data_IF_353403385103
#
_entry.id   IF_353403385103
#
_cell.length_a   1.000
_cell.length_b   1.000
_cell.length_c   1.000
_cell.angle_alpha   90.00
_cell.angle_beta   90.00
_cell.angle_gamma   90.00
#
_symmetry.space_group_name_H-M   'P 1'
#
loop_
_entity.id
_entity.type
_entity.pdbx_description
1 polymer ?
#
# COMPACT_ATOMS: atom_id res chain seq x y z
N UNK A 1 1.50 11.27 1.43
CA UNK A 1 3.30 10.72 0.86
C UNK A 1 3.54 10.45 1.42
N UNK A 2 4.97 10.22 2.67
CA UNK A 2 5.65 9.32 3.02
C UNK A 2 5.35 8.02 3.00
N UNK A 3 4.05 7.43 3.48
CA UNK A 3 3.82 6.19 3.73
C UNK A 3 3.92 5.43 2.69
N UNK A 4 3.03 6.46 1.72
CA UNK A 4 3.12 5.44 0.41
C UNK A 4 4.85 5.72 -0.53
N UNK A 5 5.29 6.71 -0.45
CA UNK A 5 6.50 6.77 -0.96
C UNK A 5 7.54 5.46 -0.19
N UNK A 6 6.95 5.17 0.94
CA UNK A 6 8.08 3.89 1.89
C UNK A 6 7.59 2.76 1.25
N UNK A 7 6.21 2.63 0.83
CA UNK A 7 5.70 1.21 0.20
C UNK A 7 6.02 1.48 -1.39
N UNK A 8 6.13 2.41 -2.18
CA UNK A 8 6.62 2.37 -3.31
C UNK A 8 8.21 1.86 -3.55
N UNK A 9 8.90 2.59 -2.60
CA UNK A 9 10.32 2.30 -2.60
C UNK A 9 10.60 0.59 -2.54
N UNK A 10 9.81 -0.11 -1.80
CA UNK A 10 9.92 -1.50 -2.04
C UNK A 10 9.58 -2.58 -3.19
N UNK A 11 8.43 -1.78 -3.63
CA UNK A 11 7.93 -2.25 -5.46
C UNK A 11 9.43 -2.38 -6.19
N UNK A 12 10.14 -0.51 -6.08
CA UNK A 12 11.65 -0.75 -6.93
C UNK A 12 12.28 -1.10 -6.47
N UNK A 13 12.52 -1.77 -5.10
CA UNK A 13 13.77 -2.11 -4.49
C UNK A 13 13.56 -4.22 -5.10
N UNK A 14 12.84 -4.60 -5.07
CA UNK A 14 12.51 -5.83 -5.60
C UNK A 14 12.41 -5.93 -6.94
N UNK A 15 11.85 -4.97 -7.59
CA UNK A 15 11.51 -4.86 -9.41
C UNK A 15 13.24 -4.52 -9.66
N UNK A 16 14.35 -4.11 -9.25
CA UNK A 16 15.88 -4.25 -9.34
C UNK A 16 16.48 -5.44 -8.76
N UNK A 17 15.71 -6.36 -8.51
CA UNK A 17 16.49 -7.75 -8.32
C UNK A 17 16.69 -8.08 -6.66
N UNK A 18 16.58 -6.89 -5.65
CA UNK A 18 16.09 -6.98 -4.39
C UNK A 18 15.36 -8.49 -3.51
N UNK A 19 15.90 -9.14 -3.12
CA UNK A 19 15.28 -10.03 -2.24
C UNK A 19 15.06 -9.92 -0.74
N UNK A 20 15.50 -8.94 -0.10
CA UNK A 20 15.22 -8.25 1.19
C UNK A 20 13.59 -8.83 1.62
N UNK A 21 12.97 -9.50 2.35
CA UNK A 21 11.50 -9.58 3.22
C UNK A 21 10.73 -9.76 1.90
N UNK A 22 11.11 -10.35 0.45
CA UNK A 22 10.50 -10.79 -0.53
C UNK A 22 9.56 -11.74 0.21
N UNK A 23 10.05 -12.75 0.74
CA UNK A 23 9.30 -13.55 1.32
C UNK A 23 7.85 -13.68 2.34
N UNK A 24 8.58 -12.13 2.74
CA UNK A 24 7.35 -12.05 3.98
C UNK A 24 6.23 -11.28 2.93
N UNK A 25 6.16 -11.08 1.83
CA UNK A 25 5.20 -10.60 0.67
C UNK A 25 4.27 -12.13 -0.01
N UNK A 26 5.07 -13.02 -0.11
CA UNK A 26 4.07 -14.17 -0.70
C UNK A 26 5.32 -14.93 -1.18
N UNK A 27 4.95 -16.34 -1.04
CA UNK A 27 5.63 -17.27 -2.14
C UNK A 27 5.72 -17.01 -3.71
N UNK A 28 4.54 -16.20 -4.31
CA UNK A 28 4.56 -16.51 -5.26
C UNK A 28 5.26 -15.51 -5.77
N UNK A 29 5.94 -14.11 -5.00
CA UNK A 29 6.47 -13.35 -5.15
C UNK A 29 8.27 -13.82 -5.36
N UNK A 30 8.71 -14.35 -5.13
CA UNK A 30 9.85 -15.57 -4.80
C UNK A 30 9.70 -16.40 -6.27
N UNK A 31 9.06 -16.95 -6.55
CA UNK A 31 8.91 -18.00 -7.44
C UNK A 31 9.18 -16.68 -8.99
N UNK A 32 7.94 -15.98 -8.66
CA UNK A 32 7.65 -14.90 -9.95
C UNK A 32 9.12 -14.20 -10.45
N UNK A 33 9.84 -13.91 -9.32
CA UNK A 33 11.04 -13.17 -10.02
C UNK A 33 12.16 -14.57 -10.25
N UNK A 34 12.48 -16.01 -9.89
CA UNK A 34 13.39 -16.84 -9.88
C UNK A 34 12.41 -17.58 -11.60
N UNK A 35 11.75 -17.17 -11.90
CA UNK A 35 11.05 -17.89 -13.26
C UNK A 35 10.74 -17.10 -14.23
N UNK A 36 9.97 -15.95 -13.84
CA UNK A 36 9.80 -14.38 -14.53
C UNK A 36 10.51 -13.33 -14.35
N UNK A 37 12.03 -13.10 -14.70
CA UNK A 37 12.26 -12.24 -13.79
C UNK A 37 12.03 -10.83 -14.83
N UNK A 38 11.71 -10.89 -16.12
CA UNK A 38 11.61 -9.52 -16.71
C UNK A 38 10.02 -8.88 -16.19
N UNK A 39 9.11 -10.04 -16.34
CA UNK A 39 7.62 -9.66 -16.47
C UNK A 39 7.72 -8.94 -14.78
N UNK A 40 8.49 -9.78 -13.96
CA UNK A 40 8.43 -9.26 -12.49
C UNK A 40 8.95 -8.10 -12.33
N UNK A 41 10.25 -7.63 -12.95
CA UNK A 41 10.55 -6.10 -13.22
C UNK A 41 9.45 -5.42 -13.67
N UNK A 42 9.07 -5.34 -15.02
CA UNK A 42 7.86 -4.97 -15.42
C UNK A 42 6.45 -4.33 -14.64
N UNK A 43 6.42 -5.74 -13.59
CA UNK A 43 4.80 -5.35 -12.85
C UNK A 43 5.19 -4.57 -12.11
N UNK A 44 6.61 -4.92 -10.87
CA UNK A 44 7.01 -4.13 -9.55
C UNK A 44 7.32 -2.84 -10.18
N UNK A 45 7.91 -2.76 -11.07
CA UNK A 45 8.11 -1.02 -11.99
C UNK A 45 7.36 -0.52 -11.95
N UNK A 46 5.75 -0.96 -12.66
CA UNK A 46 4.52 -0.25 -12.72
C UNK A 46 4.37 -0.08 -11.67
N UNK A 47 3.76 -1.19 -10.70
CA UNK A 47 3.32 -0.74 -9.16
C UNK A 47 3.96 0.33 -8.56
N UNK A 48 5.36 0.31 -8.42
CA UNK A 48 5.85 1.16 -7.64
C UNK A 48 5.73 2.77 -8.17
N UNK A 49 5.69 2.97 -9.59
CA UNK A 49 5.52 4.11 -10.63
C UNK A 49 3.82 4.47 -10.04
N UNK A 50 3.29 3.76 -10.02
CA UNK A 50 1.92 3.63 -9.54
C UNK A 50 1.18 3.96 -8.31
N UNK A 51 2.13 3.36 -7.21
CA UNK A 51 2.62 3.91 -5.83
C UNK A 51 2.69 5.47 -5.98
N UNK A 52 3.85 5.88 -6.54
CA UNK A 52 4.50 7.11 -6.14
C UNK A 52 3.51 7.72 -6.82
N UNK A 53 2.67 7.79 -8.14
CA UNK A 53 2.00 8.76 -8.43
C UNK A 53 0.63 9.04 -7.66
N UNK A 54 0.24 8.25 -6.92
CA UNK A 54 -0.88 8.16 -5.67
C UNK A 54 -0.32 8.30 -4.58
N UNK A 55 1.22 8.97 -4.15
CA UNK A 55 1.40 9.14 -2.76
C UNK A 55 1.38 10.31 -3.38
N UNK A 56 2.11 11.21 -4.43
CA UNK A 56 2.81 12.60 -4.56
C UNK A 56 1.67 13.31 -5.39
N UNK A 57 0.78 13.06 -6.47
CA UNK A 57 -0.63 13.49 -7.04
C UNK A 57 -1.58 14.19 -5.87
N UNK A 58 -2.20 13.97 -4.97
CA UNK A 58 -2.94 14.45 -4.05
C UNK A 58 -2.47 15.58 -3.85
N UNK A 59 -1.15 15.55 -2.79
CA UNK A 59 -0.72 16.80 -2.57
C UNK A 59 0.37 17.55 -3.43
N UNK A 60 0.54 17.16 -4.96
CA UNK A 60 1.24 18.07 -5.47
C UNK A 60 -0.60 18.85 -6.22
N UNK A 61 -1.85 18.03 -6.58
CA UNK A 61 -2.67 18.78 -6.35
C UNK A 61 -2.88 19.60 -4.97
N UNK A 62 -2.86 19.76 -3.61
CA UNK A 62 -3.15 20.81 -2.78
C UNK A 62 -2.47 21.78 -2.64
N UNK A 63 -1.51 21.77 -3.02
CA UNK A 63 -0.28 22.63 -3.58
C UNK A 63 -0.34 23.85 -4.27
N UNK A 64 -1.28 23.39 -5.46
CA UNK A 64 -2.07 24.05 -6.13
C UNK A 64 -1.18 23.84 -7.81
N UNK A 65 -0.06 22.54 -7.50
CA UNK A 65 0.83 22.47 -8.55
C UNK A 65 -0.03 21.56 -9.81
N UNK A 66 -1.04 21.14 -10.00
CA UNK A 66 -1.57 20.70 -10.44
C UNK A 66 -3.19 21.11 -10.27
N UNK A 67 -3.65 20.95 -11.65
CA UNK A 67 -5.10 21.15 -11.67
C UNK A 67 -6.00 20.23 -11.53
N UNK A 68 -7.49 20.35 -11.94
CA UNK A 68 -8.29 18.90 -11.46
C UNK A 68 -8.79 18.34 -10.24
N UNK A 69 -8.67 19.54 -9.07
CA UNK A 69 -8.75 19.37 -7.59
C UNK A 69 -9.83 18.56 -7.52
N UNK A 70 -11.08 18.22 -7.94
CA UNK A 70 -11.80 17.70 -7.34
C UNK A 70 -12.15 16.28 -8.00
N UNK A 71 -11.24 15.82 -9.19
CA UNK A 71 -11.43 14.58 -9.37
C UNK A 71 -10.27 13.77 -8.56
N UNK A 72 -8.86 14.66 -8.33
CA UNK A 72 -8.21 13.64 -7.72
C UNK A 72 -8.60 13.66 -6.07
N UNK A 73 -9.33 14.61 -5.75
CA UNK A 73 -9.79 14.44 -4.17
C UNK A 73 -10.77 13.34 -4.39
N UNK A 74 -11.29 12.47 -5.18
CA UNK A 74 -12.72 11.96 -5.34
C UNK A 74 -11.75 10.46 -5.33
N UNK A 75 -10.70 10.66 -6.75
CA UNK A 75 -9.49 9.33 -6.17
C UNK A 75 -9.13 9.19 -5.28
N UNK A 76 -8.51 10.09 -4.08
CA UNK A 76 -8.22 10.39 -2.90
C UNK A 76 -8.88 9.61 -1.93
N UNK A 77 -10.31 9.82 -1.80
CA UNK A 77 -11.29 9.56 -0.97
C UNK A 77 -11.30 8.08 -0.97
N UNK A 78 -11.97 7.98 -2.72
CA UNK A 78 -11.90 5.83 -2.99
C UNK A 78 -10.68 5.39 -2.62
N UNK A 79 -9.61 5.94 -3.16
CA UNK A 79 -8.24 5.33 -3.13
C UNK A 79 -8.21 4.89 -1.30
N UNK A 80 -8.01 6.39 -0.17
CA UNK A 80 -7.83 6.17 0.97
C UNK A 80 -8.62 5.35 1.63
N UNK A 81 -9.67 5.36 1.14
CA UNK A 81 -10.85 4.33 2.41
C UNK A 81 -10.61 2.99 1.91
N UNK A 82 -10.61 2.36 0.79
CA UNK A 82 -9.79 1.55 -0.06
C UNK A 82 -9.13 0.97 0.61
N UNK A 83 -7.74 1.75 0.82
CA UNK A 83 -6.20 1.54 1.41
C UNK A 83 -7.16 0.79 2.55
N UNK A 84 -7.31 2.11 3.30
CA UNK A 84 -8.08 1.64 5.35
C UNK A 84 -8.35 0.13 5.17
N UNK A 85 -9.49 0.17 4.39
CA UNK A 85 -10.42 -1.08 4.26
C UNK A 85 -9.44 -2.38 4.27
N UNK A 86 -8.44 -2.14 2.90
CA UNK A 86 -8.14 -3.44 2.49
C UNK A 86 -6.73 -3.74 3.70
N UNK A 87 -6.00 -2.49 3.91
CA UNK A 87 -4.93 -2.66 4.96
C UNK A 87 -5.16 -3.42 6.14
N UNK A 88 -6.08 -3.21 6.57
CA UNK A 88 -7.01 -3.17 8.04
C UNK A 88 -7.27 -4.29 8.20
N UNK A 89 -7.94 -4.57 6.79
CA UNK A 89 -8.95 -6.42 6.81
C UNK A 89 -7.57 -7.35 7.03
N UNK A 90 -6.86 -6.94 6.12
CA UNK A 90 -5.70 -8.22 5.50
C UNK A 90 -4.50 -7.93 6.88
N UNK A 91 -4.17 -6.93 8.01
CA UNK A 91 -3.54 -6.72 8.69
C UNK A 91 -3.91 -7.83 10.24
N UNK A 92 -5.49 -7.24 10.22
CA UNK A 92 -6.32 -8.33 11.44
C UNK A 92 -6.34 -9.59 11.10
N UNK A 93 -6.48 -9.92 9.68
CA UNK A 93 -7.17 -11.52 9.48
C UNK A 93 -5.51 -11.82 9.59
N UNK A 94 -4.14 -11.39 9.14
CA UNK A 94 -2.87 -11.88 9.70
C UNK A 94 -2.21 -12.31 11.02
N UNK A 95 -3.46 -11.36 11.98
CA UNK A 95 -3.00 -11.73 13.33
C UNK A 95 -4.00 -12.34 13.82
N UNK A 96 -5.30 -13.01 13.03
CA UNK A 96 -5.94 -13.77 13.78
C UNK A 96 -5.36 -15.27 13.32
N UNK A 97 -4.64 -15.43 12.43
CA UNK A 97 -4.00 -16.32 11.77
C UNK A 97 -2.41 -16.83 12.90
N UNK A 98 -2.29 -16.06 13.04
CA UNK A 98 -1.05 -15.67 13.86
C UNK A 98 -1.10 -15.84 15.46
N UNK A 99 -2.08 -16.12 16.28
CA UNK A 99 -2.50 -16.30 17.31
C UNK A 99 -3.59 -17.12 17.44
N UNK A 100 -3.78 -17.82 15.89
CA UNK A 100 -4.37 -19.05 15.96
C UNK A 100 -6.25 -18.84 16.54
N UNK A 101 -6.53 -17.83 16.40
CA UNK A 101 -7.81 -17.98 16.54
C UNK A 101 -8.42 -18.07 15.12
N UNK A 102 -7.36 -17.88 13.89
CA UNK A 102 -8.32 -18.75 12.80
C UNK A 102 -7.25 -19.64 12.22
N UNK A 103 -7.44 -20.47 12.17
CA UNK A 103 -6.83 -21.73 11.69
C UNK A 103 -6.98 -22.19 10.30
N UNK A 104 -6.21 -21.54 9.28
CA UNK A 104 -6.25 -22.78 7.96
C UNK A 104 -6.46 -23.69 7.82
N UNK A 105 -7.49 -24.15 6.88
CA UNK A 105 -7.05 -25.78 6.48
C UNK A 105 -5.90 -26.43 5.90
N UNK A 106 -4.83 -26.11 5.18
CA UNK A 106 -4.33 -25.97 4.61
C UNK A 106 -2.48 -25.90 5.26
N UNK A 107 -2.71 -24.94 6.60
CA UNK A 107 -1.76 -24.45 6.99
C UNK A 107 -1.48 -23.17 6.73
N UNK A 108 -0.70 -22.60 6.63
CA UNK A 108 0.32 -20.89 6.52
C UNK A 108 1.43 -20.83 6.68
N UNK A 109 2.12 -20.10 6.01
CA UNK A 109 3.22 -19.55 5.62
C UNK A 109 3.50 -18.32 6.49
N UNK A 110 4.32 -18.58 7.94
CA UNK A 110 4.44 -17.51 8.97
C UNK A 110 5.40 -16.11 8.63
N UNK A 111 6.44 -16.38 8.03
CA UNK A 111 7.18 -14.97 7.79
C UNK A 111 6.07 -14.24 6.62
N UNK A 112 5.15 -14.81 5.82
CA UNK A 112 3.77 -14.54 4.96
C UNK A 112 2.95 -13.67 6.09
N UNK A 113 2.32 -13.95 6.83
CA UNK A 113 1.57 -13.57 8.00
C UNK A 113 1.95 -12.54 8.83
N UNK A 114 3.67 -12.55 9.25
CA UNK A 114 4.25 -11.91 10.11
C UNK A 114 4.30 -10.37 8.99
N UNK A 115 4.86 -10.21 7.83
CA UNK A 115 4.76 -9.26 7.08
C UNK A 115 3.89 -8.45 7.00
N UNK A 116 2.66 -9.34 6.81
CA UNK A 116 1.14 -8.45 6.50
C UNK A 116 0.69 -8.16 7.90
N UNK A 117 1.34 -8.77 8.95
CA UNK A 117 0.46 -8.47 10.26
C UNK A 117 1.48 -7.35 10.93
N UNK A 118 2.28 -6.96 10.67
CA UNK A 118 3.29 -5.78 11.08
C UNK A 118 3.75 -4.67 9.96
N UNK A 119 4.01 -5.13 8.96
CA UNK A 119 4.63 -4.04 7.72
C UNK A 119 3.37 -4.09 6.55
N UNK A 120 2.97 -4.63 6.07
CA UNK A 120 2.87 -4.29 4.62
C UNK A 120 1.33 -3.59 4.57
N UNK A 121 0.17 -4.51 5.46
CA UNK A 121 -1.04 -4.25 5.54
C UNK A 121 -1.26 -2.70 6.59
N UNK A 122 -0.40 -2.34 6.78
CA UNK A 122 -0.37 -1.96 8.14
C UNK A 122 0.11 -0.78 7.27
N UNK A 123 1.39 -0.48 6.35
CA UNK A 123 1.59 0.61 5.90
C UNK A 123 0.25 1.03 4.97
N UNK A 124 -0.20 -0.22 4.13
CA UNK A 124 -1.27 0.57 3.24
C UNK A 124 -2.23 0.89 4.22
N UNK A 125 -3.02 0.35 5.23
CA UNK A 125 -3.88 1.23 6.33
C UNK A 125 -3.51 2.70 6.64
N UNK A 126 -2.12 2.84 7.06
CA UNK A 126 -1.79 4.03 7.82
C UNK A 126 -1.35 5.45 6.48
N UNK A 127 -0.83 4.91 5.55
CA UNK A 127 -1.25 5.45 4.56
C UNK A 127 -2.70 6.08 3.80
N UNK A 128 -3.52 5.16 3.61
CA UNK A 128 -4.90 5.25 3.43
C UNK A 128 -5.68 6.50 4.62
N UNK A 129 -5.13 6.17 5.64
CA UNK A 129 -5.98 6.71 6.75
C UNK A 129 -5.28 8.40 7.40
N UNK A 130 -3.71 8.55 6.62
CA UNK A 130 -3.09 9.98 6.50
C UNK A 130 -4.02 10.75 5.00
N UNK A 131 -4.25 10.30 4.02
CA UNK A 131 -5.23 10.12 2.99
C UNK A 131 -6.58 11.18 3.13
N UNK A 132 -7.13 10.18 4.09
CA UNK A 132 -8.28 10.33 4.78
C UNK A 132 -8.34 11.54 5.38
N UNK A 133 -7.75 11.89 6.69
CA UNK A 133 -7.67 12.98 7.52
C UNK A 133 -7.22 14.01 7.01
N UNK A 134 -6.55 13.78 6.21
CA UNK A 134 -5.88 15.38 5.33
C UNK A 134 -7.08 15.49 4.31
N UNK A 135 -8.12 14.83 3.46
CA UNK A 135 -9.15 15.03 3.00
C UNK A 135 -10.13 15.80 4.19
N UNK A 136 -10.45 15.19 4.82
CA UNK A 136 -11.30 15.50 6.18
C UNK A 136 -10.58 17.04 7.02
N UNK A 137 -9.73 16.88 7.21
CA UNK A 137 -9.12 18.37 7.95
C UNK A 137 -9.55 20.07 6.76
N UNK A 138 -8.61 19.46 5.31
CA UNK A 138 -8.85 20.51 4.20
C UNK A 138 -10.51 20.72 4.19
N UNK A 139 -11.18 20.37 3.82
CA UNK A 139 -12.80 20.04 4.07
C UNK A 139 -13.35 21.11 5.25
N UNK A 140 -12.55 21.04 6.24
CA UNK A 140 -13.29 21.62 7.15
C UNK A 140 -12.85 23.64 7.56
N UNK A 141 -11.86 23.55 6.58
CA UNK A 141 -10.75 24.42 6.74
C UNK A 141 -11.68 25.71 5.42
N UNK A 142 -11.86 24.99 4.26
CA UNK A 142 -12.62 25.89 3.56
C UNK A 142 -14.17 26.22 3.70
N UNK A 143 -14.74 25.32 5.28
CA UNK A 143 -16.18 25.41 5.35
C UNK A 143 -16.14 26.46 6.55
N UNK A 144 -14.87 27.01 6.92
CA UNK A 144 -14.61 28.31 8.09
C UNK A 144 -14.26 29.49 7.62
N UNK A 145 -13.79 29.38 6.17
CA UNK A 145 -14.02 31.41 5.41
C UNK A 145 -15.15 31.24 4.99
#
# INVERSE_FOLDING_TARGET
>A
MILGLVHAFWSFYWAFGGTWMLDTVGQWAVVSQLERPVQTFLVLLGIGLAKTAAAVIPVAVEYGKLGGRRFWRLVSWVGGSGLVLYGGVYAVTAWLVLTGLVSPSTGYNEPVMLGHALLWDPLFFFWGLTLVISLVLTRRSLRAQ
#
